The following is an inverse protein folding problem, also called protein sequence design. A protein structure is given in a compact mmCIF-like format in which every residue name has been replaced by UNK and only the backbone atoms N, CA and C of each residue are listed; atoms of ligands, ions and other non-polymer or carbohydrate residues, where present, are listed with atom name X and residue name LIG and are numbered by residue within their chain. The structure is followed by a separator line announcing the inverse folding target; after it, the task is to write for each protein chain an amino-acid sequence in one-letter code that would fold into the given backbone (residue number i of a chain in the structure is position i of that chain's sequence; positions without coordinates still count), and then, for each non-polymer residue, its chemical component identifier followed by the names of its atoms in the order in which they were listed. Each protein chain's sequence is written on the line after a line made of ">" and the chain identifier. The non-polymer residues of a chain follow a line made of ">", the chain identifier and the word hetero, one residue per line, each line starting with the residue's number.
data_IF_461000550011
#
_entry.id   IF_461000550011
#
_cell.length_a   1.000
_cell.length_b   1.000
_cell.length_c   1.000
_cell.angle_alpha   90.00
_cell.angle_beta   90.00
_cell.angle_gamma   90.00
#
_symmetry.space_group_name_H-M   'P 1'
#
loop_
_entity.id
_entity.type
_entity.pdbx_description
1 polymer ?
#
# COMPACT_ATOMS: atom_id res chain seq x y z
N UNK A 1 22.33 21.29 1.16
CA UNK A 1 21.61 21.33 -0.29
C UNK A 1 20.54 20.75 0.50
N UNK A 2 18.65 21.41 0.41
CA UNK A 2 17.83 21.35 1.56
C UNK A 2 17.01 20.17 1.18
N UNK A 3 17.45 19.35 1.02
CA UNK A 3 16.58 18.24 0.18
C UNK A 3 16.39 16.64 1.26
N UNK A 4 17.12 16.70 1.89
CA UNK A 4 16.91 15.35 2.93
C UNK A 4 15.89 15.61 4.22
N UNK A 5 15.59 16.69 4.59
CA UNK A 5 14.36 17.30 5.73
C UNK A 5 15.48 17.21 7.05
N UNK A 6 16.58 16.60 6.88
CA UNK A 6 16.85 16.79 8.27
C UNK A 6 16.56 16.90 9.48
N UNK A 7 16.99 18.42 9.30
CA UNK A 7 16.58 19.32 9.98
C UNK A 7 14.81 18.87 10.59
N UNK A 8 13.84 18.08 10.42
CA UNK A 8 12.45 18.03 10.64
C UNK A 8 12.37 16.97 11.33
N UNK A 9 11.74 16.65 12.67
CA UNK A 9 11.19 15.29 12.72
C UNK A 9 10.48 14.73 11.95
N UNK A 10 9.42 15.62 11.60
CA UNK A 10 8.04 14.71 10.25
C UNK A 10 8.64 15.40 9.33
N UNK A 11 8.88 14.54 8.33
CA UNK A 11 9.70 14.70 6.85
C UNK A 11 8.33 14.14 5.73
N UNK A 12 8.33 14.89 5.37
CA UNK A 12 7.33 14.96 3.54
C UNK A 12 7.62 15.00 2.27
N UNK A 13 7.88 14.17 2.26
CA UNK A 13 8.08 13.64 0.85
C UNK A 13 7.40 12.67 -0.20
N UNK A 14 7.45 13.15 -1.67
CA UNK A 14 6.42 12.87 -2.44
C UNK A 14 7.23 11.54 -3.47
N UNK A 15 6.59 10.45 -4.04
CA UNK A 15 7.13 9.29 -5.14
C UNK A 15 8.63 8.34 -4.23
N UNK A 16 9.05 7.56 -5.17
CA UNK A 16 10.24 6.82 -4.87
C UNK A 16 11.38 7.81 -4.52
N UNK A 17 11.85 8.64 -4.86
CA UNK A 17 13.37 9.03 -4.80
C UNK A 17 13.47 9.71 -2.88
N UNK A 18 11.78 10.26 -2.70
CA UNK A 18 11.39 10.47 -0.89
C UNK A 18 11.55 9.06 -0.57
N UNK A 19 10.75 7.95 -0.96
CA UNK A 19 11.05 6.66 -0.03
C UNK A 19 12.52 6.51 0.00
N UNK A 20 13.31 6.74 -1.03
CA UNK A 20 14.55 5.89 -0.77
C UNK A 20 15.79 7.12 -0.33
N UNK A 21 15.45 8.52 0.14
CA UNK A 21 16.18 9.28 0.87
C UNK A 21 15.24 8.78 2.35
N UNK A 22 14.11 8.95 2.85
CA UNK A 22 13.87 9.60 4.22
C UNK A 22 13.55 8.48 4.52
N UNK A 23 13.38 6.64 3.74
CA UNK A 23 12.98 5.46 4.42
C UNK A 23 14.75 5.02 5.47
N UNK A 24 15.43 5.14 5.30
CA UNK A 24 16.45 4.69 5.57
C UNK A 24 17.11 5.59 6.57
N UNK A 25 16.54 6.95 6.99
CA UNK A 25 16.61 7.81 7.87
C UNK A 25 15.37 8.03 8.91
N UNK A 26 14.41 7.48 8.98
CA UNK A 26 13.42 7.66 9.92
C UNK A 26 13.31 6.22 10.13
N UNK A 27 12.48 6.56 11.64
CA UNK A 27 12.13 5.17 12.51
C UNK A 27 10.65 4.54 12.00
N UNK A 28 9.99 5.12 10.96
CA UNK A 28 8.86 4.59 10.55
C UNK A 28 8.42 5.68 9.20
N UNK A 29 7.81 5.16 8.12
CA UNK A 29 7.59 5.44 6.98
C UNK A 29 5.58 5.20 7.23
N UNK A 30 4.86 6.27 6.73
CA UNK A 30 3.66 6.54 7.05
C UNK A 30 3.48 6.89 4.80
N UNK A 31 2.97 5.69 4.44
CA UNK A 31 2.24 5.82 3.37
C UNK A 31 0.92 6.75 2.84
N UNK A 32 0.63 7.75 2.25
CA UNK A 32 -0.68 8.88 2.20
C UNK A 32 -0.85 8.10 0.56
N UNK A 33 -1.66 7.75 0.26
CA UNK A 33 -2.36 7.42 -1.10
C UNK A 33 -3.75 7.48 -1.12
N UNK A 34 -4.44 8.41 -0.86
CA UNK A 34 -5.92 8.66 -0.47
C UNK A 34 -6.53 7.60 -1.30
N UNK A 35 -6.82 8.67 -2.38
CA UNK A 35 -7.19 7.63 -4.04
C UNK A 35 -6.40 6.30 -5.14
N UNK A 36 -6.08 5.52 -4.68
CA UNK A 36 -7.30 4.80 -2.86
C UNK A 36 -6.67 3.87 -2.35
N UNK A 37 -5.30 3.91 -2.63
CA UNK A 37 -4.45 2.64 -2.25
C UNK A 37 -4.80 2.41 -0.54
N UNK A 38 -4.64 3.23 0.12
CA UNK A 38 -4.53 3.81 1.45
C UNK A 38 -5.82 3.29 1.64
N UNK A 39 -6.43 4.13 1.34
CA UNK A 39 -8.43 4.08 2.06
C UNK A 39 -8.44 2.45 1.63
N UNK A 40 -8.09 1.86 0.11
CA UNK A 40 -8.41 0.13 0.39
C UNK A 40 -8.14 -0.61 1.64
N UNK A 41 -6.68 -0.22 1.65
CA UNK A 41 -5.85 -1.14 2.96
C UNK A 41 -7.10 -0.73 4.21
N UNK A 42 -7.10 0.79 4.59
CA UNK A 42 -7.80 0.79 5.43
C UNK A 42 -9.00 -0.04 6.10
N UNK A 43 -9.69 -0.07 4.83
CA UNK A 43 -11.11 -0.47 4.84
C UNK A 43 -11.25 -2.29 4.99
N UNK A 44 -9.95 -2.95 3.97
CA UNK A 44 -9.64 -4.22 4.02
C UNK A 44 -9.42 -4.67 5.43
N UNK A 45 -8.47 -4.06 6.35
CA UNK A 45 -7.78 -4.00 7.63
C UNK A 45 -9.16 -3.90 8.09
N UNK A 46 -10.02 -3.02 8.18
CA UNK A 46 -11.01 -2.91 8.73
C UNK A 46 -11.76 -4.13 9.10
N UNK A 47 -12.46 -4.53 7.95
CA UNK A 47 -12.82 -5.72 7.67
C UNK A 47 -12.13 -6.67 8.05
N UNK A 48 -10.94 -6.69 8.49
CA UNK A 48 -9.93 -8.07 9.58
C UNK A 48 -9.75 -8.81 7.95
N UNK A 49 -9.53 -7.66 6.83
CA UNK A 49 -8.93 -8.80 6.07
C UNK A 49 -7.17 -8.22 6.19
N UNK A 50 -6.42 -9.32 5.44
CA UNK A 50 -4.84 -8.91 5.08
C UNK A 50 -4.45 -8.55 3.55
N UNK A 51 -4.03 -7.47 3.62
CA UNK A 51 -3.42 -6.77 2.52
C UNK A 51 -2.31 -7.22 2.06
N UNK A 52 -1.46 -7.40 1.57
CA UNK A 52 0.14 -7.66 0.69
C UNK A 52 0.04 -6.89 -0.12
N UNK A 53 1.01 -5.33 -0.34
CA UNK A 53 1.36 -4.47 -0.96
C UNK A 53 2.02 -5.31 -2.04
N UNK A 54 1.99 -5.08 -3.49
CA UNK A 54 3.31 -5.22 -4.16
C UNK A 54 3.26 -4.77 -5.52
N UNK A 55 4.22 -4.64 -5.76
CA UNK A 55 4.30 -3.40 -7.34
C UNK A 55 3.85 -3.70 -7.96
N UNK A 56 3.17 -2.38 -8.61
CA UNK A 56 2.13 -2.57 -10.10
C UNK A 56 2.80 -2.81 -11.44
N UNK A 57 2.18 -3.38 -12.39
CA UNK A 57 2.88 -4.39 -13.65
C UNK A 57 3.84 -5.29 -14.00
N UNK A 58 4.04 -5.88 -12.32
CA UNK A 58 4.85 -6.98 -11.93
C UNK A 58 3.85 -8.10 -12.63
N UNK A 59 4.22 -8.95 -13.60
CA UNK A 59 4.07 -10.28 -13.76
C UNK A 59 3.99 -11.31 -12.54
N UNK A 60 4.49 -11.14 -11.88
CA UNK A 60 5.44 -12.07 -10.73
C UNK A 60 3.55 -11.78 -9.75
N UNK A 61 2.62 -10.60 -10.21
CA UNK A 61 2.35 -10.54 -8.60
C UNK A 61 0.83 -11.58 -8.52
N UNK A 62 0.47 -12.41 -9.92
CA UNK A 62 0.02 -13.86 -9.80
C UNK A 62 0.76 -15.13 -8.59
N UNK A 63 2.03 -15.52 -9.18
CA UNK A 63 2.98 -16.15 -8.58
C UNK A 63 3.09 -15.55 -7.30
N UNK A 64 2.96 -14.67 -6.91
CA UNK A 64 3.32 -14.19 -5.18
C UNK A 64 1.91 -14.39 -4.69
N UNK A 65 1.02 -14.12 -5.09
CA UNK A 65 -0.80 -14.45 -4.47
C UNK A 65 -0.76 -15.84 -4.47
N UNK A 66 -0.10 -16.41 -5.26
CA UNK A 66 -0.70 -18.24 -5.08
C UNK A 66 0.93 -18.35 -3.87
N UNK A 67 2.24 -18.03 -3.73
CA UNK A 67 2.85 -18.37 -2.96
C UNK A 67 2.42 -17.66 -1.44
N UNK A 68 1.69 -16.60 -1.23
CA UNK A 68 0.87 -16.46 -0.35
C UNK A 68 -0.39 -16.75 0.15
N UNK A 69 -0.79 -17.98 -0.67
CA UNK A 69 -2.11 -18.37 -0.67
C UNK A 69 -3.26 -16.95 -0.59
N UNK A 70 -3.62 -15.78 -1.28
CA UNK A 70 -4.07 -14.89 -1.20
C UNK A 70 -4.51 -14.14 -2.43
N UNK A 71 -5.80 -13.76 -2.89
CA UNK A 71 -6.22 -13.54 -3.61
C UNK A 71 -5.67 -12.29 -4.29
N UNK A 72 -5.39 -11.89 -5.82
CA UNK A 72 -4.86 -11.02 -6.33
C UNK A 72 -6.02 -9.89 -6.96
N UNK A 73 -5.84 -8.93 -6.47
CA UNK A 73 -6.94 -7.66 -6.68
C UNK A 73 -6.88 -7.70 -8.42
N UNK A 74 -7.82 -7.41 -8.95
CA UNK A 74 -7.91 -6.98 -10.78
C UNK A 74 -7.73 -5.55 -10.93
N UNK A 75 -6.67 -5.01 -11.83
CA UNK A 75 -5.97 -3.64 -12.07
C UNK A 75 -7.64 -2.76 -13.03
N UNK A 76 -8.33 -3.80 -13.45
CA UNK A 76 -9.97 -3.63 -13.86
C UNK A 76 -10.82 -2.88 -12.78
N UNK A 77 -10.66 -1.63 -12.73
CA UNK A 77 -12.54 -1.08 -11.50
C UNK A 77 -13.64 -2.02 -12.10
N UNK A 78 -14.02 -2.47 -12.88
CA UNK A 78 -14.96 -2.82 -14.02
C UNK A 78 -14.81 -4.67 -13.55
N UNK A 79 -13.74 -5.13 -12.67
CA UNK A 79 -14.38 -6.30 -12.29
C UNK A 79 -15.44 -6.97 -11.57
N UNK A 80 -15.57 -8.09 -11.28
CA UNK A 80 -16.32 -8.78 -10.22
C UNK A 80 -15.64 -9.06 -8.69
N UNK A 81 -14.69 -9.11 -9.09
CA UNK A 81 -13.68 -9.13 -8.00
C UNK A 81 -13.37 -8.29 -6.98
N UNK A 82 -12.55 -8.34 -6.56
CA UNK A 82 -11.99 -7.20 -5.94
C UNK A 82 -10.77 -6.60 -6.78
N UNK A 83 -10.55 -4.65 -6.42
CA UNK A 83 -9.78 -4.47 -7.27
C UNK A 83 -9.22 -2.92 -6.25
N UNK A 84 -8.30 -2.26 -6.63
CA UNK A 84 -8.31 -0.89 -6.28
C UNK A 84 -9.01 0.18 -6.05
N UNK A 85 -10.23 -0.38 -5.91
CA UNK A 85 -11.52 0.56 -5.58
C UNK A 85 -11.86 0.10 -4.33
N UNK A 86 -12.39 1.33 -3.36
CA UNK A 86 -12.90 1.28 -1.80
C UNK A 86 -13.84 0.48 -2.23
N UNK A 87 -14.71 0.40 -2.87
CA UNK A 87 -16.31 -0.08 -2.79
C UNK A 87 -16.47 -1.23 -2.80
N UNK A 88 -15.12 -1.74 -4.12
CA UNK A 88 -15.39 -3.62 -4.15
C UNK A 88 -14.82 -4.22 -2.49
N UNK A 89 -14.27 -3.32 -2.07
CA UNK A 89 -13.26 -4.51 -0.06
C UNK A 89 -14.58 -3.61 0.15
N UNK A 90 -15.96 -3.04 0.47
CA UNK A 90 -16.58 -3.00 1.74
C UNK A 90 -17.24 -3.89 2.54
N UNK A 91 -17.08 -5.21 1.47
CA UNK A 91 -18.01 -6.14 2.35
C UNK A 91 -16.75 -7.76 1.79
N UNK A 92 -15.28 -7.58 2.17
CA UNK A 92 -14.38 -8.18 2.12
C UNK A 92 -14.78 -9.29 3.44
N UNK A 93 -14.75 -10.23 3.37
CA UNK A 93 -15.11 -11.43 4.79
C UNK A 93 -13.61 -11.43 5.29
N UNK A 94 -13.62 -11.52 6.53
CA UNK A 94 -12.57 -11.42 7.51
C UNK A 94 -11.76 -12.91 7.35
N UNK A 95 -10.58 -12.47 7.42
CA UNK A 95 -9.78 -13.48 7.62
C UNK A 95 -8.94 -13.65 6.22
N UNK A 96 -9.44 -12.87 4.94
CA UNK A 96 -9.57 -13.18 3.43
C UNK A 96 -7.70 -12.40 3.18
N UNK A 97 -6.60 -13.00 2.51
CA UNK A 97 -5.65 -12.45 2.35
C UNK A 97 -5.71 -11.88 0.80
N UNK A 98 -5.18 -10.88 0.68
CA UNK A 98 -5.36 -10.27 -0.73
C UNK A 98 -3.75 -9.52 -0.90
N UNK A 99 -3.42 -9.67 -2.25
CA UNK A 99 -2.24 -8.82 -3.00
C UNK A 99 -2.85 -7.75 -3.37
N UNK A 100 -3.01 -6.70 -3.17
CA UNK A 100 -3.38 -4.93 -3.88
C UNK A 100 -2.02 -4.49 -4.22
N UNK A 101 -2.02 -4.70 -5.78
CA UNK A 101 -0.94 -3.79 -6.83
C UNK A 101 -2.20 -2.21 -6.78
N UNK A 102 -0.94 -0.99 -6.84
CA UNK A 102 -1.43 -0.07 -6.87
C UNK A 102 0.39 0.48 -7.66
N UNK A 103 -0.43 1.51 -8.46
CA UNK A 103 1.00 2.25 -9.40
C UNK A 103 2.05 3.28 -8.27
N UNK A 104 1.74 4.04 -7.20
CA UNK A 104 2.20 4.26 -6.13
C UNK A 104 2.06 3.71 -5.05
N UNK A 105 1.13 3.58 -4.00
CA UNK A 105 0.94 3.57 -2.67
C UNK A 105 1.19 1.84 -2.03
N UNK A 106 1.25 1.00 -3.40
CA UNK A 106 1.72 -0.10 -3.16
C UNK A 106 3.25 -0.31 -3.36
N UNK A 107 3.66 -0.20 -4.34
CA UNK A 107 4.64 -0.14 -4.85
C UNK A 107 5.78 0.94 -3.80
N UNK A 108 5.52 2.11 -3.54
CA UNK A 108 6.51 2.78 -2.61
C UNK A 108 6.48 2.07 -1.30
N UNK A 109 5.25 1.14 -0.80
CA UNK A 109 5.45 0.91 0.19
C UNK A 109 6.44 -0.92 -0.21
N UNK A 110 6.29 -1.30 -0.52
CA UNK A 110 7.66 -2.05 -0.96
C UNK A 110 8.73 -1.86 -0.83
N UNK A 111 8.60 -0.39 -1.59
CA UNK A 111 10.02 0.17 -1.12
C UNK A 111 10.63 0.74 -0.09
N UNK A 112 10.07 0.92 0.89
CA UNK A 112 10.93 1.07 2.26
C UNK A 112 11.29 0.29 2.82
N UNK A 113 11.59 -1.15 2.80
CA UNK A 113 12.76 -1.74 2.65
C UNK A 113 12.25 -2.59 4.15
N UNK A 114 13.25 -2.53 4.97
CA UNK A 114 13.25 -3.12 6.50
C UNK A 114 12.10 -1.94 7.23
N UNK A 115 12.45 -0.57 7.11
CA UNK A 115 11.54 0.49 8.06
C UNK A 115 10.08 0.06 8.22
N UNK A 116 9.52 0.19 9.05
CA UNK A 116 8.12 0.21 9.60
C UNK A 116 7.31 1.04 8.72
N UNK A 117 6.38 0.53 8.11
CA UNK A 117 5.83 1.24 7.09
C UNK A 117 4.09 1.45 7.22
N UNK A 118 3.53 2.21 7.70
CA UNK A 118 2.05 2.67 7.65
C UNK A 118 1.44 3.14 6.54
N UNK A 119 0.04 2.76 7.19
CA UNK A 119 -0.79 3.19 5.59
C UNK A 119 -2.07 4.39 6.25
N UNK A 120 -1.45 5.81 6.01
CA UNK A 120 -2.57 6.64 6.30
C UNK A 120 -3.32 7.16 5.43
N UNK A 121 -4.69 7.21 5.66
CA UNK A 121 -6.40 8.22 4.62
C UNK A 121 -6.61 8.80 5.62
N UNK A 122 -7.79 9.62 5.21
CA UNK A 122 -8.45 10.24 6.04
C UNK A 122 -9.72 9.26 7.05
N UNK A 123 -9.63 7.82 6.87
CA UNK A 123 -10.59 7.07 7.99
C UNK A 123 -9.49 6.71 9.20
N UNK A 124 -8.60 7.13 9.21
CA UNK A 124 -7.81 6.61 10.54
C UNK A 124 -6.72 7.72 10.81
N UNK A 125 -7.44 9.06 10.66
CA UNK A 125 -6.57 9.87 10.96
C UNK A 125 -6.90 10.76 12.25
#
# INVERSE_FOLDING_TARGET
>A
MIYDQAEFAVRCEWGAQGVAQLAPISDAVIIVDVLSFTTCVDIAVGCGATVYPYGFHNDSARTYAVAVGALLADHRRSAAGYTLSPASLLSIPAGTRIVLPSPNGSTLSVSTGATPTLAGCLRNA
#
